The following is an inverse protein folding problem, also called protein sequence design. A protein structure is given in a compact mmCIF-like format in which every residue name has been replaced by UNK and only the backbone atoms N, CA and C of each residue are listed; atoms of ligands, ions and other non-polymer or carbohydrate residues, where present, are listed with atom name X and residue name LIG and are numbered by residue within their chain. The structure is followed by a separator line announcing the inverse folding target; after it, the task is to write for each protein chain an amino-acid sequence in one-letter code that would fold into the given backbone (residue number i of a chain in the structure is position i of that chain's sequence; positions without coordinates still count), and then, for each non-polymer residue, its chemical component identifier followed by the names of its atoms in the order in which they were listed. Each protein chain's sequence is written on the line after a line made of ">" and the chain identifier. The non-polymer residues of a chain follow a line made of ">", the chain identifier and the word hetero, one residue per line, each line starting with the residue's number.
data_IF_555748581703
#
_entry.id   IF_555748581703
#
_cell.length_a   1.000
_cell.length_b   1.000
_cell.length_c   1.000
_cell.angle_alpha   90.00
_cell.angle_beta   90.00
_cell.angle_gamma   90.00
#
_symmetry.space_group_name_H-M   'P 1'
#
loop_
_entity.id
_entity.type
_entity.pdbx_description
1 polymer ?
#
# COMPACT_ATOMS: atom_id res chain seq x y z
N UNK A 1 -5.64 15.61 -27.04
CA UNK A 1 -4.03 15.21 -26.34
C UNK A 1 -3.74 14.04 -26.74
N UNK A 2 -2.26 14.11 -27.04
CA UNK A 2 -1.00 12.58 -27.09
C UNK A 2 -1.13 12.18 -25.84
N UNK A 3 -2.56 10.77 -25.75
CA UNK A 3 -2.18 10.28 -24.32
C UNK A 3 -1.02 9.07 -24.92
N UNK A 4 -0.07 8.97 -23.73
CA UNK A 4 0.94 8.07 -24.01
C UNK A 4 0.41 6.66 -23.57
N UNK A 5 1.16 5.45 -24.38
CA UNK A 5 0.43 4.69 -24.27
C UNK A 5 0.04 3.96 -22.98
N UNK A 6 -1.69 3.88 -22.66
CA UNK A 6 -2.08 3.33 -21.16
C UNK A 6 -1.78 1.67 -21.26
N UNK A 7 -1.04 1.28 -20.35
CA UNK A 7 -0.39 0.05 -19.95
C UNK A 7 -1.45 -0.59 -18.70
N UNK A 8 -0.87 -1.46 -18.55
CA UNK A 8 -1.31 -2.60 -17.27
C UNK A 8 -0.03 -3.42 -16.74
N UNK A 9 1.04 -3.16 -16.76
CA UNK A 9 2.10 -3.67 -16.28
C UNK A 9 2.12 -5.51 -16.84
N UNK A 10 2.86 -6.07 -15.74
CA UNK A 10 2.26 -7.66 -15.55
C UNK A 10 1.08 -8.09 -15.73
N UNK A 11 -0.18 -6.83 -15.12
CA UNK A 11 -1.40 -7.48 -15.06
C UNK A 11 -2.07 -7.49 -16.49
N UNK A 12 -3.31 -8.31 -16.56
CA UNK A 12 -4.14 -8.52 -17.60
C UNK A 12 -4.71 -6.45 -18.10
N UNK A 13 -5.34 -5.89 -19.26
CA UNK A 13 -5.31 -5.09 -19.49
C UNK A 13 -7.09 -5.10 -18.86
N UNK A 14 -7.77 -5.66 -18.56
CA UNK A 14 -9.20 -5.62 -17.99
C UNK A 14 -8.70 -5.41 -16.31
N UNK A 15 -7.59 -5.78 -15.54
CA UNK A 15 -7.40 -6.06 -14.31
C UNK A 15 -7.19 -4.15 -13.68
N UNK A 16 -6.20 -3.58 -14.76
CA UNK A 16 -5.76 -2.21 -13.99
C UNK A 16 -5.41 -1.33 -15.62
N UNK A 17 -5.48 0.27 -16.08
CA UNK A 17 -5.26 1.04 -16.35
C UNK A 17 -4.11 2.26 -15.87
N UNK A 18 -2.75 1.77 -15.66
CA UNK A 18 -1.78 2.89 -15.37
C UNK A 18 -1.81 4.00 -16.59
N UNK A 19 -2.01 4.97 -15.14
CA UNK A 19 -2.07 6.60 -15.62
C UNK A 19 -0.74 7.23 -15.28
N UNK A 20 0.56 6.43 -15.78
CA UNK A 20 1.88 6.80 -15.11
C UNK A 20 2.58 6.86 -17.09
N UNK A 21 3.33 7.64 -16.77
CA UNK A 21 4.21 7.47 -17.69
C UNK A 21 5.68 7.12 -17.49
N UNK A 22 5.96 5.52 -18.24
CA UNK A 22 7.46 4.94 -18.12
C UNK A 22 8.23 5.52 -18.70
N UNK A 23 9.34 5.36 -18.21
CA UNK A 23 10.35 6.57 -17.80
C UNK A 23 11.81 5.52 -17.83
N UNK A 24 13.48 5.70 -18.55
CA UNK A 24 13.94 5.15 -17.73
C UNK A 24 15.54 6.35 -17.09
N UNK A 25 15.92 5.82 -15.75
CA UNK A 25 16.31 6.45 -15.40
C UNK A 25 17.57 6.04 -14.48
N UNK A 26 18.65 6.75 -13.96
CA UNK A 26 19.61 6.31 -13.56
C UNK A 26 19.69 6.10 -12.05
N UNK A 27 19.66 4.73 -11.65
CA UNK A 27 20.18 4.29 -10.10
C UNK A 27 20.71 5.33 -9.15
N UNK A 28 20.63 5.65 -8.02
CA UNK A 28 21.11 5.98 -7.18
C UNK A 28 20.76 5.37 -6.07
N UNK A 29 22.15 4.83 -5.01
CA UNK A 29 22.64 3.88 -4.24
C UNK A 29 21.61 4.59 -2.62
N UNK A 30 21.43 3.38 -1.98
CA UNK A 30 20.27 3.48 -0.80
C UNK A 30 20.99 4.60 0.08
N UNK A 31 22.22 4.80 0.17
CA UNK A 31 22.86 5.47 1.39
C UNK A 31 23.13 6.83 0.72
N UNK A 32 23.59 7.21 -0.21
CA UNK A 32 23.11 8.55 -1.17
C UNK A 32 21.90 9.12 -1.38
N UNK A 33 20.56 8.39 -1.46
CA UNK A 33 19.45 8.39 -1.88
C UNK A 33 18.74 8.72 0.04
N UNK A 34 19.06 8.20 0.99
CA UNK A 34 19.18 8.40 2.34
C UNK A 34 19.85 9.80 3.04
N UNK A 35 20.99 9.61 2.46
CA UNK A 35 21.72 11.55 2.92
C UNK A 35 21.23 12.48 2.15
N UNK A 36 20.42 12.41 1.01
CA UNK A 36 19.68 13.60 -0.01
C UNK A 36 18.35 13.75 0.72
N UNK A 37 17.61 13.11 1.09
CA UNK A 37 16.30 13.10 1.85
C UNK A 37 16.79 13.27 2.69
N UNK A 38 17.28 12.94 3.47
CA UNK A 38 17.07 13.45 4.86
C UNK A 38 18.08 15.13 5.62
N UNK A 39 19.10 15.51 4.57
CA UNK A 39 19.33 17.08 4.21
C UNK A 39 18.55 17.90 3.46
N UNK A 40 17.33 16.86 3.46
CA UNK A 40 16.31 18.24 2.39
C UNK A 40 16.68 18.51 0.83
N UNK A 41 17.83 18.57 0.29
CA UNK A 41 18.10 18.55 -1.10
C UNK A 41 17.66 18.13 -2.16
N UNK A 42 17.04 16.64 -1.87
CA UNK A 42 16.10 15.92 -2.90
C UNK A 42 15.16 15.30 -2.45
N UNK A 43 14.01 15.01 -2.56
CA UNK A 43 12.50 14.76 -2.44
C UNK A 43 13.25 12.76 -3.10
N UNK A 44 12.16 12.14 -2.25
CA UNK A 44 12.59 10.78 -2.32
C UNK A 44 12.39 10.62 -3.67
N UNK A 45 10.92 11.34 -4.10
CA UNK A 45 10.53 10.82 -5.71
C UNK A 45 11.17 11.66 -7.13
N UNK A 46 12.37 12.15 -6.68
CA UNK A 46 13.31 12.34 -7.48
C UNK A 46 14.33 11.48 -8.21
N UNK A 47 14.61 10.57 -7.61
CA UNK A 47 15.47 9.30 -7.48
C UNK A 47 15.00 7.72 -7.00
N UNK A 48 15.13 7.19 -7.78
CA UNK A 48 15.12 5.49 -7.44
C UNK A 48 16.76 4.37 -7.15
N UNK A 49 16.54 3.45 -6.21
CA UNK A 49 17.36 2.95 -6.19
C UNK A 49 16.92 1.50 -6.51
N UNK A 50 17.56 0.95 -7.51
CA UNK A 50 17.21 -0.28 -7.83
C UNK A 50 16.56 -1.26 -6.76
N UNK A 51 15.58 -1.78 -7.05
CA UNK A 51 14.72 -2.91 -5.80
C UNK A 51 16.10 -4.17 -6.24
N UNK A 52 16.54 -4.65 -4.96
CA UNK A 52 16.84 -6.18 -4.99
C UNK A 52 16.32 -7.40 -5.03
N UNK A 53 17.00 -8.14 -5.93
CA UNK A 53 15.91 -9.73 -6.11
C UNK A 53 16.05 -9.89 -4.57
N UNK A 54 14.55 -10.80 -4.79
CA UNK A 54 13.95 -11.41 -3.63
C UNK A 54 14.88 -12.63 -3.20
N UNK A 55 15.60 -12.43 -1.94
CA UNK A 55 16.73 -14.16 -1.66
C UNK A 55 15.64 -15.25 -1.45
N UNK A 56 16.36 -16.62 -1.73
CA UNK A 56 14.96 -17.70 -1.42
C UNK A 56 14.05 -17.72 -0.53
N UNK A 57 14.93 -16.99 0.80
CA UNK A 57 14.34 -17.05 1.86
C UNK A 57 13.01 -16.26 1.86
N UNK A 58 12.51 -14.81 1.47
CA UNK A 58 11.91 -14.20 1.14
C UNK A 58 10.71 -14.51 0.19
N UNK A 59 11.30 -15.56 -0.88
CA UNK A 59 10.34 -15.95 -1.78
C UNK A 59 9.49 -17.24 -1.21
N UNK A 60 10.22 -17.95 -0.11
CA UNK A 60 9.30 -18.95 0.68
C UNK A 60 8.88 -18.12 2.05
N UNK A 61 9.31 -17.31 2.21
CA UNK A 61 8.12 -16.68 3.08
C UNK A 61 7.06 -16.08 2.83
N UNK A 62 7.08 -15.89 1.53
CA UNK A 62 5.61 -15.30 0.16
C UNK A 62 5.33 -16.31 -0.15
N UNK A 63 5.93 -17.33 0.00
CA UNK A 63 5.12 -18.45 -0.76
C UNK A 63 4.09 -18.78 0.54
N UNK A 64 4.70 -19.18 1.66
CA UNK A 64 3.68 -19.43 2.72
C UNK A 64 2.32 -18.25 3.20
N UNK A 65 2.66 -17.26 3.40
CA UNK A 65 2.12 -16.18 3.39
C UNK A 65 0.81 -16.12 1.76
N UNK A 66 1.30 -16.52 0.92
CA UNK A 66 0.51 -16.98 -0.56
C UNK A 66 -0.25 -17.87 -0.22
N UNK A 67 -0.03 -19.27 0.47
CA UNK A 67 -0.75 -20.67 0.11
C UNK A 67 -1.69 -19.90 1.61
N UNK A 68 -1.35 -19.53 2.78
CA UNK A 68 -1.97 -19.56 3.70
C UNK A 68 -2.77 -18.06 3.75
N UNK A 69 -2.82 -17.14 3.37
CA UNK A 69 -3.17 -16.09 2.92
C UNK A 69 -4.30 -15.77 1.62
N UNK A 70 -4.11 -16.65 0.89
CA UNK A 70 -5.35 -16.17 -0.32
C UNK A 70 -6.45 -17.08 -0.03
N UNK A 71 -6.91 -17.28 1.30
CA UNK A 71 -7.85 -17.62 1.13
C UNK A 71 -8.60 -16.39 2.49
N UNK A 72 -7.57 -16.03 2.76
CA UNK A 72 -8.05 -14.88 3.99
C UNK A 72 -8.36 -13.42 3.37
N UNK A 73 -7.25 -13.53 2.44
CA UNK A 73 -7.49 -12.16 1.16
C UNK A 73 -8.75 -12.40 0.31
N UNK A 74 -9.40 -13.29 -0.27
CA UNK A 74 -10.32 -13.68 -0.62
C UNK A 74 -11.26 -13.15 0.41
N UNK A 75 -11.73 -13.71 1.16
CA UNK A 75 -12.79 -13.39 2.25
C UNK A 75 -12.56 -11.93 2.28
N UNK A 76 -11.24 -11.00 2.49
CA UNK A 76 -11.37 -9.99 2.83
C UNK A 76 -11.59 -9.01 1.90
N UNK A 77 -11.02 -9.34 0.39
CA UNK A 77 -11.49 -8.32 -0.45
C UNK A 77 -13.24 -8.75 -1.27
N UNK A 78 -13.71 -9.72 -0.86
CA UNK A 78 -15.29 -10.14 -0.93
C UNK A 78 -16.21 -8.93 -0.20
N UNK A 79 -15.50 -8.94 0.94
CA UNK A 79 -16.31 -8.41 2.22
C UNK A 79 -15.99 -6.39 1.54
N UNK A 80 -14.96 -6.26 1.00
CA UNK A 80 -15.06 -5.34 1.04
C UNK A 80 -15.66 -4.65 -0.56
N UNK A 81 -15.75 -5.98 -1.38
CA UNK A 81 -16.57 -5.80 -3.05
C UNK A 81 -18.24 -5.50 -2.64
N UNK A 82 -18.38 -5.99 -1.68
CA UNK A 82 -19.76 -6.23 -1.33
C UNK A 82 -20.52 -5.14 -0.42
N UNK A 83 -19.22 -4.40 0.06
CA UNK A 83 -19.70 -3.46 0.94
C UNK A 83 -19.76 -2.30 -0.12
N UNK A 84 -18.54 -2.03 -1.27
CA UNK A 84 -18.66 -1.19 -1.94
C UNK A 84 -19.73 -1.07 -2.53
N UNK A 85 -20.19 -2.63 -3.65
CA UNK A 85 -21.37 -2.34 -4.63
C UNK A 85 -22.58 -2.24 -3.43
N UNK A 86 -22.88 -2.30 -2.15
CA UNK A 86 -24.32 -2.11 -1.43
C UNK A 86 -23.39 -0.35 -1.70
N UNK A 87 -22.76 0.27 -1.08
CA UNK A 87 -23.03 1.45 -0.96
C UNK A 87 -22.75 2.84 -2.16
N UNK A 88 -22.58 2.40 -3.35
CA UNK A 88 -22.64 2.54 -4.21
C UNK A 88 -23.84 2.35 -5.53
N UNK A 89 -24.66 1.36 -4.63
CA UNK A 89 -26.04 0.69 -5.71
C UNK A 89 -25.72 0.91 -6.68
N UNK A 90 -25.98 1.90 -7.48
CA UNK A 90 -26.08 1.38 -9.17
C UNK A 90 -25.09 2.55 -9.72
N UNK A 91 -24.26 3.47 -8.93
CA UNK A 91 -23.26 4.07 -9.30
C UNK A 91 -22.31 3.32 -9.70
N UNK A 92 -21.43 3.51 -10.68
CA UNK A 92 -19.93 3.08 -11.34
C UNK A 92 -19.10 3.14 -10.34
N UNK A 93 -18.22 2.17 -9.64
CA UNK A 93 -17.04 1.90 -8.67
C UNK A 93 -15.97 2.41 -9.91
N UNK A 94 -15.20 3.20 -9.49
CA UNK A 94 -13.86 3.60 -9.86
C UNK A 94 -12.85 3.84 -9.20
N UNK A 95 -12.69 2.62 -8.91
CA UNK A 95 -11.12 2.27 -8.11
C UNK A 95 -9.50 3.48 -8.51
N UNK A 96 -9.56 3.73 -8.05
CA UNK A 96 -8.14 4.87 -8.14
C UNK A 96 -6.88 4.55 -6.98
N UNK A 97 -6.53 3.13 -7.56
CA UNK A 97 -5.15 2.17 -6.66
C UNK A 97 -4.07 3.40 -6.45
N UNK A 98 -3.53 3.56 -5.49
CA UNK A 98 -2.35 4.41 -4.98
C UNK A 98 -1.17 3.56 -5.58
N UNK A 99 -0.41 4.19 -6.15
CA UNK A 99 0.90 3.25 -7.01
C UNK A 99 2.01 3.22 -5.93
N UNK A 100 2.70 2.23 -5.46
CA UNK A 100 2.51 0.97 -5.48
C UNK A 100 1.45 -0.24 -4.81
N UNK A 101 1.67 0.20 -3.47
CA UNK A 101 0.66 -0.88 -2.45
C UNK A 101 -0.81 -0.97 -3.12
N UNK A 102 -1.66 0.16 -3.44
CA UNK A 102 -3.10 -0.39 -3.83
C UNK A 102 -3.09 -1.06 -5.09
N UNK A 103 -2.31 -1.59 -5.88
CA UNK A 103 -2.52 -1.41 -7.44
C UNK A 103 -2.75 -3.54 -7.06
N UNK A 104 -2.31 -3.87 -6.11
CA UNK A 104 -2.81 -5.58 -6.16
C UNK A 104 -3.95 -5.53 -5.34
N UNK A 105 -4.65 -5.11 -4.41
CA UNK A 105 -5.69 -4.72 -3.35
C UNK A 105 -6.97 -4.57 -4.72
N UNK A 106 -6.40 -3.02 -6.05
CA UNK A 106 -7.17 -3.10 -6.72
C UNK A 106 -7.92 -3.57 -8.08
N UNK A 107 -6.78 -4.68 -7.98
CA UNK A 107 -6.78 -5.90 -9.19
C UNK A 107 -7.59 -6.38 -8.45
N UNK A 108 -7.78 -6.87 -6.72
CA UNK A 108 -8.30 -8.74 -6.93
C UNK A 108 -9.85 -7.87 -6.10
N UNK A 109 -9.80 -6.29 -5.93
CA UNK A 109 -11.43 -5.96 -6.19
C UNK A 109 -12.37 -5.59 -7.31
N UNK A 110 -11.70 -5.29 -8.38
CA UNK A 110 -11.70 -4.90 -9.96
C UNK A 110 -12.10 -6.37 -10.30
N UNK A 111 -11.78 -7.48 -10.10
CA UNK A 111 -12.44 -9.04 -10.31
C UNK A 111 -13.22 -9.45 -9.50
N UNK A 112 -13.13 -9.04 -8.48
CA UNK A 112 -14.42 -9.61 -7.57
C UNK A 112 -15.45 -8.78 -7.99
N UNK A 113 -15.52 -7.27 -7.95
CA UNK A 113 -16.82 -6.39 -8.49
C UNK A 113 -17.21 -6.83 -9.94
N UNK A 114 -16.19 -7.63 -10.72
CA UNK A 114 -16.63 -7.63 -12.35
C UNK A 114 -17.42 -8.81 -11.84
N UNK A 115 -16.91 -9.98 -11.42
CA UNK A 115 -17.34 -11.41 -10.59
C UNK A 115 -19.10 -11.03 -10.65
N UNK A 116 -18.97 -9.96 -9.43
CA UNK A 116 -20.40 -9.90 -8.80
C UNK A 116 -21.20 -9.21 -10.08
N UNK A 117 -21.00 -8.80 -11.12
CA UNK A 117 -21.89 -8.04 -12.34
C UNK A 117 -21.76 -6.19 -12.01
N UNK A 118 -20.95 -6.07 -11.12
CA UNK A 118 -20.94 -4.40 -10.52
C UNK A 118 -20.14 -3.75 -11.49
N UNK A 119 -20.58 -2.41 -12.06
CA UNK A 119 -19.68 -1.48 -13.38
C UNK A 119 -18.73 -1.40 -12.67
N UNK A 120 -17.37 -1.06 -12.68
CA UNK A 120 -16.59 -1.11 -12.40
C UNK A 120 -15.40 -0.71 -13.36
N UNK A 121 -14.46 0.52 -12.67
CA UNK A 121 -13.48 0.43 -13.70
C UNK A 121 -12.03 1.03 -12.63
N UNK A 122 -10.58 0.57 -12.86
CA UNK A 122 -9.93 0.60 -12.24
C UNK A 122 -8.37 1.10 -13.03
N UNK A 123 -7.69 1.60 -11.88
CA UNK A 123 -6.84 3.00 -12.36
C UNK A 123 -5.66 2.79 -11.48
N UNK A 124 -4.32 2.93 -11.99
CA UNK A 124 -3.11 3.08 -11.08
C UNK A 124 -3.39 4.16 -10.92
N UNK A 125 -2.66 5.41 -10.04
CA UNK A 125 -2.27 6.13 -10.20
C UNK A 125 -1.53 7.03 -9.16
N UNK A 126 -0.79 7.97 -9.28
CA UNK A 126 0.77 8.04 -8.35
C UNK A 126 -0.08 9.43 -7.38
N UNK A 127 0.68 9.06 -6.19
CA UNK A 127 0.34 9.94 -5.15
C UNK A 127 1.63 10.17 -4.24
N UNK A 128 2.22 10.87 -4.20
CA UNK A 128 3.79 11.21 -3.53
C UNK A 128 3.59 12.18 -2.07
N UNK A 129 3.82 12.05 -1.21
CA UNK A 129 3.82 12.53 0.20
C UNK A 129 4.65 13.83 0.05
N UNK A 130 4.07 14.57 0.43
CA UNK A 130 4.61 16.16 0.15
C UNK A 130 4.65 16.79 -0.89
N UNK A 131 3.81 16.01 -1.69
CA UNK A 131 3.91 16.54 -3.13
C UNK A 131 2.41 16.44 -3.79
N UNK A 132 1.48 15.84 -3.06
CA UNK A 132 -0.15 15.44 -3.69
C UNK A 132 -0.21 14.41 -4.77
N UNK A 133 -1.33 14.11 -5.31
CA UNK A 133 -1.51 13.18 -6.20
C UNK A 133 -1.26 13.77 -7.91
N UNK A 134 -1.07 13.08 -8.26
CA UNK A 134 -0.87 13.65 -10.40
C UNK A 134 -2.71 14.18 -10.59
N UNK A 135 -2.25 15.54 -10.47
CA UNK A 135 -2.83 16.30 -11.21
C UNK A 135 -3.79 15.74 -13.09
N UNK A 136 -3.12 15.73 -13.23
CA UNK A 136 -3.05 15.12 -15.01
C UNK A 136 -4.08 14.03 -15.11
N UNK A 137 -3.31 12.52 -14.32
CA UNK A 137 -3.94 11.35 -13.86
C UNK A 137 -5.45 12.15 -13.52
N UNK A 138 -5.64 12.72 -11.87
CA UNK A 138 -6.59 12.54 -12.14
C UNK A 138 -7.88 13.43 -12.72
N UNK A 139 -7.49 14.15 -13.23
CA UNK A 139 -8.34 15.39 -13.69
C UNK A 139 -8.82 14.15 -15.51
N UNK A 140 -8.01 13.12 -15.67
CA UNK A 140 -8.48 11.89 -17.15
C UNK A 140 -9.48 10.87 -15.97
N UNK A 141 -9.64 10.40 -15.14
CA UNK A 141 -10.47 9.64 -14.07
C UNK A 141 -11.54 10.48 -14.11
N UNK A 142 -11.50 12.24 -13.69
CA UNK A 142 -13.24 12.87 -13.31
C UNK A 142 -13.53 12.92 -14.69
N UNK A 143 -13.03 13.60 -16.39
CA UNK A 143 -13.71 13.46 -17.47
C UNK A 143 -14.42 12.21 -17.76
N UNK A 144 -13.97 11.49 -17.14
CA UNK A 144 -14.47 10.11 -18.02
C UNK A 144 -15.20 9.38 -17.06
N UNK A 145 -15.65 9.74 -15.43
CA UNK A 145 -16.18 9.00 -15.00
C UNK A 145 -17.22 10.07 -13.68
N UNK A 146 -16.57 11.07 -13.70
CA UNK A 146 -16.97 12.00 -12.80
C UNK A 146 -16.36 11.55 -11.18
N UNK A 147 -16.98 12.55 -9.97
CA UNK A 147 -16.35 12.04 -8.81
C UNK A 147 -16.67 11.15 -7.72
N UNK A 148 -18.14 11.29 -8.50
CA UNK A 148 -19.39 10.41 -7.44
C UNK A 148 -18.98 9.15 -7.01
N UNK A 149 -18.62 7.94 -7.90
CA UNK A 149 -17.69 6.99 -7.68
C UNK A 149 -16.36 6.69 -7.41
N UNK A 150 -15.46 7.43 -7.38
CA UNK A 150 -13.95 7.57 -6.88
C UNK A 150 -13.67 7.11 -5.88
N UNK A 151 -13.26 5.89 -5.94
CA UNK A 151 -12.84 4.66 -4.54
C UNK A 151 -11.31 4.90 -4.49
N UNK A 152 -10.42 5.58 -3.78
CA UNK A 152 -8.89 5.48 -3.61
C UNK A 152 -8.52 3.77 -2.71
N UNK A 153 -7.84 3.22 -3.38
CA UNK A 153 -7.01 2.33 -3.13
C UNK A 153 -6.27 1.86 -2.81
N UNK A 154 -5.61 1.34 -1.40
CA UNK A 154 -4.30 1.41 -0.84
C UNK A 154 -3.92 -0.65 -0.09
N UNK A 155 -3.29 -0.79 -0.35
CA UNK A 155 -2.96 -2.06 0.40
C UNK A 155 -3.21 -2.43 1.90
N UNK A 156 -2.57 -0.88 2.50
CA UNK A 156 -2.88 -1.13 4.07
C UNK A 156 -1.99 0.32 4.56
N UNK A 157 -2.49 0.67 5.86
CA UNK A 157 -1.95 1.87 6.17
C UNK A 157 -1.70 1.70 8.12
N UNK A 158 -0.31 2.15 8.33
CA UNK A 158 0.20 2.02 9.94
C UNK A 158 0.19 3.21 10.45
N UNK A 159 -0.02 4.61 10.15
CA UNK A 159 -0.11 5.76 10.60
C UNK A 159 -0.90 6.87 9.84
N UNK A 160 -1.24 6.20 9.09
CA UNK A 160 -2.33 7.27 7.84
C UNK A 160 -1.67 8.27 7.20
N UNK A 161 -0.40 8.18 6.63
CA UNK A 161 0.65 9.11 5.69
C UNK A 161 -0.71 9.11 4.31
N UNK A 162 -0.76 8.06 3.93
CA UNK A 162 -1.63 8.41 2.57
C UNK A 162 -3.15 9.28 2.93
N UNK A 163 -3.82 8.69 3.94
CA UNK A 163 -4.77 9.38 4.31
C UNK A 163 -4.99 11.20 4.19
N UNK A 164 -3.63 11.32 5.11
CA UNK A 164 -3.12 12.29 5.30
C UNK A 164 -3.06 12.86 4.33
N UNK A 165 -2.57 12.80 3.23
CA UNK A 165 -1.75 13.61 2.05
C UNK A 165 -3.01 13.35 1.09
N UNK A 166 -4.04 12.41 0.70
CA UNK A 166 -5.63 12.62 0.35
C UNK A 166 -6.08 13.46 0.74
N UNK A 167 -6.21 13.58 1.78
CA UNK A 167 -6.94 14.84 2.58
C UNK A 167 -6.64 16.12 2.34
N UNK A 168 -5.20 16.27 2.00
CA UNK A 168 -4.50 17.54 1.77
C UNK A 168 -4.50 18.08 0.34
N UNK A 169 -4.22 16.99 -0.63
CA UNK A 169 -4.52 17.07 -2.08
C UNK A 169 -6.14 16.86 -2.16
N UNK A 170 -7.22 16.47 -1.58
CA UNK A 170 -8.76 16.61 -2.24
C UNK A 170 -9.15 17.86 -1.78
N UNK A 171 -8.40 18.77 -0.49
CA UNK A 171 -9.04 19.69 0.17
C UNK A 171 -9.58 20.96 -0.55
N UNK A 172 -11.30 21.37 -0.29
CA UNK A 172 -11.37 22.34 -1.08
C UNK A 172 -11.84 21.81 -2.87
N UNK A 173 -11.42 20.24 -3.49
CA UNK A 173 -11.42 19.79 -4.51
C UNK A 173 -13.26 19.73 -4.60
N UNK A 174 -14.12 20.17 -5.22
CA UNK A 174 -15.47 19.80 -5.59
C UNK A 174 -15.42 18.25 -5.57
N UNK A 175 -16.88 18.25 -5.67
CA UNK A 175 -17.14 16.31 -5.82
C UNK A 175 -16.65 15.60 -4.40
N UNK A 176 -15.36 15.80 -3.51
CA UNK A 176 -14.71 14.51 -2.58
C UNK A 176 -15.33 15.52 -1.59
N UNK A 177 -15.67 14.25 -0.61
CA UNK A 177 -16.09 14.30 0.96
C UNK A 177 -14.68 15.17 1.55
N UNK A 178 -14.75 15.48 3.05
CA UNK A 178 -13.45 15.84 3.32
C UNK A 178 -12.82 14.65 4.07
N UNK A 179 -13.55 13.31 4.45
CA UNK A 179 -12.82 11.77 4.78
C UNK A 179 -12.66 11.22 3.14
N UNK A 180 -11.27 11.25 2.61
CA UNK A 180 -11.08 10.25 1.57
C UNK A 180 -11.84 9.23 1.76
N UNK A 181 -12.42 8.60 0.61
CA UNK A 181 -13.23 7.23 0.21
C UNK A 181 -11.60 6.14 0.28
N UNK A 182 -10.92 6.33 1.37
CA UNK A 182 -9.78 5.34 1.16
C UNK A 182 -10.60 4.10 1.73
N UNK A 183 -10.09 2.90 0.63
CA UNK A 183 -10.57 2.07 0.87
C UNK A 183 -8.88 1.16 1.02
N UNK A 184 -9.11 0.02 2.72
CA UNK A 184 -7.38 -0.67 2.20
C UNK A 184 -7.85 -2.10 2.84
N UNK A 185 -6.69 -2.96 2.47
CA UNK A 185 -7.33 -3.99 3.40
C UNK A 185 -6.83 -4.39 5.03
N UNK A 186 -5.92 -3.66 5.15
CA UNK A 186 -5.92 -3.94 6.41
C UNK A 186 -5.64 -2.07 7.36
N UNK A 187 -6.10 -1.61 7.83
CA UNK A 187 -6.14 -0.18 8.97
C UNK A 187 -5.91 -0.73 10.60
N UNK A 188 -4.22 -1.07 10.79
CA UNK A 188 -4.19 -1.19 12.12
C UNK A 188 -4.52 -0.21 13.06
N UNK A 189 -4.17 1.23 12.31
CA UNK A 189 -4.07 2.68 13.16
C UNK A 189 -5.76 3.13 12.78
N UNK A 190 -6.29 2.74 12.49
CA UNK A 190 -7.89 3.31 12.03
C UNK A 190 -8.44 4.22 11.42
N UNK A 191 -7.54 5.02 9.90
CA UNK A 191 -7.62 6.33 9.59
C UNK A 191 -8.00 5.83 7.98
N UNK A 192 -8.13 4.51 7.39
CA UNK A 192 -8.79 4.72 6.60
C UNK A 192 -10.19 5.39 7.09
N UNK A 193 -11.25 5.45 5.26
CA UNK A 193 -12.52 4.99 5.69
C UNK A 193 -13.31 3.85 5.26
N UNK A 194 -12.44 2.78 5.04
CA UNK A 194 -12.86 1.51 4.79
C UNK A 194 -11.51 0.44 4.71
N UNK A 195 -11.94 -0.31 6.00
CA UNK A 195 -11.01 -1.80 6.22
C UNK A 195 -11.39 -3.22 6.09
N UNK A 196 -11.29 -4.19 5.55
CA UNK A 196 -11.54 -5.57 5.93
C UNK A 196 -11.24 -6.01 7.21
N UNK A 197 -9.35 -5.40 7.55
CA UNK A 197 -9.72 -5.63 9.18
C UNK A 197 -8.71 -4.89 9.61
N UNK A 198 -8.44 -4.76 10.87
CA UNK A 198 -7.83 -4.16 12.09
C UNK A 198 -6.23 -4.35 12.14
N UNK A 199 -6.25 -5.65 12.02
CA UNK A 199 -5.19 -6.59 12.02
C UNK A 199 -4.22 -6.66 11.64
N UNK A 200 -2.72 -6.26 12.25
CA UNK A 200 -1.57 -6.25 11.42
C UNK A 200 -0.75 -7.37 11.18
N UNK A 201 -0.84 -7.90 9.89
CA UNK A 201 -0.51 -9.30 9.39
C UNK A 201 -0.14 -9.22 8.24
N UNK A 202 1.10 -10.56 8.37
CA UNK A 202 1.54 -10.43 6.78
C UNK A 202 0.74 -10.54 5.53
N UNK A 203 0.40 -9.64 5.36
CA UNK A 203 0.07 -9.45 3.56
C UNK A 203 0.83 -10.04 2.64
N UNK A 204 0.52 -11.03 1.94
CA UNK A 204 1.45 -11.45 0.58
C UNK A 204 1.90 -10.26 -0.43
N UNK A 205 1.37 -9.64 -0.69
CA UNK A 205 2.02 -8.70 -1.22
C UNK A 205 2.31 -7.15 -0.65
N UNK A 206 1.87 -7.09 0.91
CA UNK A 206 3.07 -6.39 1.10
C UNK A 206 4.33 -6.34 1.74
N UNK A 207 4.84 -7.57 1.48
CA UNK A 207 6.23 -8.01 1.77
C UNK A 207 7.41 -7.69 0.31
N UNK A 208 6.47 -7.95 -0.76
CA UNK A 208 7.04 -8.04 -2.23
C UNK A 208 6.75 -6.74 -2.69
N UNK A 209 7.78 -6.02 -3.91
CA UNK A 209 7.58 -5.04 -4.42
C UNK A 209 6.98 -4.65 -5.79
N UNK A 210 7.98 -4.26 -6.90
CA UNK A 210 7.75 -4.63 -8.21
C UNK A 210 7.01 -5.56 -8.50
N UNK A 211 7.91 -6.93 -8.62
CA UNK A 211 7.04 -8.15 -8.64
C UNK A 211 5.91 -8.38 -8.53
N UNK A 212 5.28 -7.82 -7.56
CA UNK A 212 4.06 -8.26 -6.92
C UNK A 212 2.66 -6.91 -7.50
N UNK A 213 2.88 -5.82 -7.83
CA UNK A 213 2.49 -4.55 -7.73
C UNK A 213 3.30 -4.51 -9.74
N UNK A 214 2.57 -5.24 -10.24
CA UNK A 214 2.47 -4.85 -12.01
C UNK A 214 3.73 -4.24 -12.61
N UNK A 215 5.10 -5.14 -12.02
CA UNK A 215 6.64 -4.62 -12.28
C UNK A 215 6.87 -3.13 -12.45
N UNK A 216 6.04 -2.30 -12.19
CA UNK A 216 6.55 -0.62 -12.36
C UNK A 216 7.41 -0.64 -10.77
N UNK A 217 8.21 0.23 -11.00
CA UNK A 217 9.14 0.94 -9.79
C UNK A 217 7.83 2.13 -8.82
N UNK A 218 7.81 2.49 -7.45
CA UNK A 218 7.08 3.94 -7.13
C UNK A 218 7.37 5.03 -8.31
N UNK A 219 6.62 5.67 -7.76
CA UNK A 219 6.16 6.59 -8.66
C UNK A 219 7.45 7.81 -8.68
N UNK A 220 7.88 8.45 -9.56
CA UNK A 220 8.80 9.29 -9.98
C UNK A 220 8.04 10.62 -10.05
N UNK A 221 8.25 12.09 -9.73
CA UNK A 221 7.34 13.39 -9.98
C UNK A 221 7.73 12.96 -11.17
N UNK A 222 6.69 13.96 -11.84
CA UNK A 222 6.63 15.20 -12.71
C UNK A 222 5.74 16.17 -12.90
N UNK A 223 5.98 17.14 -13.26
CA UNK A 223 5.77 18.74 -13.72
C UNK A 223 4.44 18.59 -14.74
N UNK A 224 5.34 17.64 -15.73
CA UNK A 224 4.55 17.90 -16.85
C UNK A 224 4.09 16.51 -17.17
N UNK A 225 2.50 16.76 -17.49
CA UNK A 225 1.75 15.12 -18.11
C UNK A 225 1.29 14.42 -16.39
N UNK A 226 1.25 13.24 -16.76
CA UNK A 226 1.38 12.05 -15.92
C UNK A 226 2.84 12.26 -15.10
N UNK A 227 2.90 11.75 -13.74
CA UNK A 227 3.56 11.05 -13.22
C UNK A 227 4.59 9.61 -14.00
N UNK A 228 5.77 9.70 -13.54
CA UNK A 228 6.74 8.84 -14.51
C UNK A 228 6.81 7.33 -13.19
N UNK A 229 7.20 6.17 -13.84
CA UNK A 229 7.69 4.89 -13.52
C UNK A 229 8.73 4.33 -14.08
N UNK A 230 9.52 3.50 -13.54
CA UNK A 230 10.09 2.56 -14.07
C UNK A 230 9.72 1.16 -14.25
N UNK A 231 9.93 0.41 -15.18
CA UNK A 231 9.60 -0.79 -15.74
C UNK A 231 10.39 -1.93 -15.28
N UNK A 232 10.63 -2.60 -14.17
CA UNK A 232 11.26 -3.96 -13.10
C UNK A 232 12.18 -4.64 -14.34
N UNK A 233 12.55 -4.94 -15.47
CA UNK A 233 12.63 -5.98 -16.33
C UNK A 233 13.27 -6.53 -15.44
N UNK A 234 14.39 -6.01 -14.70
CA UNK A 234 15.52 -7.19 -13.84
C UNK A 234 14.70 -8.01 -12.80
N UNK A 235 13.42 -7.93 -12.73
CA UNK A 235 12.79 -8.95 -11.47
C UNK A 235 11.62 -9.87 -12.32
N UNK A 236 11.80 -10.12 -13.56
CA UNK A 236 10.45 -10.39 -13.91
C UNK A 236 10.41 -11.99 -13.86
N UNK A 237 11.37 -12.60 -13.38
CA UNK A 237 11.87 -14.05 -13.17
C UNK A 237 11.19 -13.94 -11.80
N UNK A 238 10.84 -12.98 -10.91
CA UNK A 238 10.12 -13.16 -9.83
C UNK A 238 8.35 -12.52 -9.63
N UNK A 239 8.22 -12.26 -11.00
CA UNK A 239 6.78 -11.80 -11.05
C UNK A 239 5.28 -12.48 -10.62
N UNK A 240 4.71 -12.01 -9.80
CA UNK A 240 3.86 -12.88 -8.63
C UNK A 240 2.29 -12.17 -8.33
N UNK A 241 2.18 -11.03 -8.99
CA UNK A 241 1.40 -10.03 -9.34
C UNK A 241 -0.02 -10.95 -9.82
N UNK A 242 0.20 -11.53 -10.58
CA UNK A 242 -1.13 -12.35 -11.67
C UNK A 242 -1.26 -13.48 -11.41
N UNK A 243 0.05 -14.31 -10.57
CA UNK A 243 -0.50 -15.50 -9.96
C UNK A 243 -1.68 -15.38 -8.94
N UNK A 244 -0.75 -14.30 -7.79
CA UNK A 244 -1.55 -14.12 -6.58
C UNK A 244 -2.93 -13.43 -7.00
N UNK A 245 -3.07 -12.74 -7.92
CA UNK A 245 -4.77 -12.19 -8.16
C UNK A 245 -6.04 -13.17 -8.93
N UNK A 246 -4.75 -14.35 -9.73
CA UNK A 246 -5.84 -15.61 -9.83
C UNK A 246 -5.89 -16.53 -8.79
N UNK A 247 -5.27 -16.79 -8.06
CA UNK A 247 -5.77 -17.41 -6.79
C UNK A 247 -6.37 -17.38 -5.96
N UNK A 248 -6.52 -15.87 -5.49
CA UNK A 248 -7.36 -15.01 -4.77
C UNK A 248 -8.71 -15.18 -5.63
N UNK A 249 -8.55 -14.84 -6.77
CA UNK A 249 -10.14 -15.14 -7.44
C UNK A 249 -10.35 -16.40 -8.08
N UNK A 250 -9.85 -17.26 -7.74
CA UNK A 250 -10.43 -18.60 -7.67
C UNK A 250 -11.18 -19.24 -6.21
N UNK A 251 -10.38 -18.32 -5.40
CA UNK A 251 -10.78 -18.57 -4.06
C UNK A 251 -11.94 -17.63 -3.21
N UNK A 252 -12.29 -16.69 -4.55
CA UNK A 252 -13.41 -15.68 -4.20
C UNK A 252 -14.79 -16.51 -4.81
N UNK A 253 -14.38 -17.14 -5.62
CA UNK A 253 -15.18 -18.11 -6.68
C UNK A 253 -16.11 -19.15 -6.01
N UNK A 254 -15.42 -19.61 -5.17
CA UNK A 254 -15.95 -20.95 -4.10
C UNK A 254 -16.90 -20.00 -2.89
N UNK A 255 -16.77 -18.67 -2.38
CA UNK A 255 -17.42 -18.16 -1.78
C UNK A 255 -19.29 -17.74 -2.15
N UNK A 256 -20.25 -17.76 -1.24
CA UNK A 256 -21.44 -17.95 -1.66
C UNK A 256 -21.43 -16.24 -1.27
N UNK A 257 -22.12 -15.68 -1.82
CA UNK A 257 -21.84 -13.68 -1.66
C UNK A 257 -22.73 -13.97 -0.64
N UNK A 258 -23.88 -14.69 -0.40
CA UNK A 258 -24.83 -14.47 0.89
C UNK A 258 -24.27 -14.43 2.08
N UNK A 259 -23.19 -15.19 1.99
CA UNK A 259 -22.34 -15.48 3.28
C UNK A 259 -21.21 -14.73 4.00
N UNK A 260 -21.38 -13.87 2.95
CA UNK A 260 -20.51 -12.66 3.40
C UNK A 260 -20.70 -11.25 3.86
N UNK A 261 -20.63 -11.07 5.04
CA UNK A 261 -21.32 -9.77 6.26
C UNK A 261 -20.37 -8.55 5.44
N UNK A 262 -21.45 -7.68 4.97
CA UNK A 262 -21.11 -6.26 4.63
C UNK A 262 -20.33 -6.00 5.62
N UNK A 263 -19.11 -4.89 5.34
CA UNK A 263 -18.49 -3.85 6.32
C UNK A 263 -19.79 -2.80 6.91
N UNK A 264 -19.60 -3.04 8.51
CA UNK A 264 -21.07 -1.57 8.88
C UNK A 264 -19.56 -0.92 8.98
N UNK A 265 -19.42 -0.05 8.60
CA UNK A 265 -18.78 1.23 8.42
C UNK A 265 -18.93 2.02 9.58
N UNK A 266 -20.38 2.57 10.07
CA UNK A 266 -20.84 2.96 11.12
C UNK A 266 -20.43 3.14 12.59
N UNK A 267 -20.67 1.23 12.60
CA UNK A 267 -20.02 0.79 13.93
C UNK A 267 -18.85 0.66 13.89
N UNK A 268 -17.86 0.56 12.70
CA UNK A 268 -16.85 1.00 13.04
C UNK A 268 -15.92 2.17 13.52
N UNK A 269 -16.37 3.54 13.00
CA UNK A 269 -16.33 4.34 13.25
C UNK A 269 -15.22 4.85 14.82
N UNK A 270 -16.43 4.12 15.43
CA UNK A 270 -15.98 4.80 17.01
C UNK A 270 -14.76 3.23 17.35
N UNK A 271 -14.37 2.18 17.15
CA UNK A 271 -13.49 1.71 17.17
C UNK A 271 -12.03 2.41 16.19
N UNK A 272 -11.75 2.61 15.02
CA UNK A 272 -11.21 3.01 14.52
C UNK A 272 -10.49 4.53 14.87
N UNK A 273 -11.13 5.39 15.27
CA UNK A 273 -11.11 6.46 16.58
C UNK A 273 -10.00 6.26 17.37
N UNK A 274 -10.70 4.56 18.03
CA UNK A 274 -9.80 4.69 19.15
C UNK A 274 -8.46 4.08 19.03
N UNK A 275 -8.51 3.20 17.62
CA UNK A 275 -7.20 2.42 17.12
C UNK A 275 -6.30 3.97 16.70
N UNK A 276 -6.91 4.87 15.72
CA UNK A 276 -6.48 6.14 15.39
C UNK A 276 -5.80 7.11 16.69
N UNK A 277 -6.10 7.12 18.00
CA UNK A 277 -5.73 7.77 18.90
C UNK A 277 -4.50 7.01 19.67
N UNK A 278 -4.89 5.92 19.61
CA UNK A 278 -3.98 4.29 20.18
C UNK A 278 -2.59 4.47 19.61
N UNK A 279 -3.04 4.76 18.21
CA UNK A 279 -1.51 4.89 16.96
C UNK A 279 -0.97 5.83 17.19
N UNK A 280 -1.23 7.29 17.39
CA UNK A 280 -0.49 8.78 17.79
C UNK A 280 0.28 8.30 19.11
N UNK A 281 -0.78 8.12 20.06
CA UNK A 281 0.05 7.93 21.37
C UNK A 281 1.35 6.63 21.20
N UNK A 282 1.63 5.86 20.45
CA UNK A 282 2.59 5.23 20.33
C UNK A 282 3.41 5.66 19.13
N UNK A 283 2.71 6.24 18.16
CA UNK A 283 4.06 7.22 17.38
C UNK A 283 4.68 8.60 18.30
N UNK A 284 4.43 8.98 19.29
CA UNK A 284 4.76 10.47 20.43
C UNK A 284 5.40 9.31 21.09
N UNK A 285 5.47 8.43 21.54
CA UNK A 285 6.20 7.23 22.45
C UNK A 285 7.79 7.02 22.03
N UNK A 286 7.10 6.48 21.23
CA UNK A 286 8.16 6.40 20.52
C UNK A 286 9.05 7.60 19.51
N UNK A 287 8.94 8.36 19.03
CA UNK A 287 9.82 9.57 18.43
C UNK A 287 10.21 9.92 20.35
N UNK A 288 9.51 10.10 21.21
CA UNK A 288 10.41 10.54 22.54
C UNK A 288 11.66 9.51 22.91
N UNK A 289 11.25 8.26 23.03
CA UNK A 289 12.28 7.37 23.68
C UNK A 289 13.12 7.53 22.50
N UNK A 290 13.42 7.54 21.22
CA UNK A 290 14.37 7.27 20.52
C UNK A 290 15.05 8.71 19.64
N UNK A 291 14.73 9.74 20.32
CA UNK A 291 15.20 10.98 20.11
C UNK A 291 14.72 11.40 18.33
N UNK A 292 13.80 10.97 17.98
CA UNK A 292 12.97 11.45 16.39
C UNK A 292 12.39 12.36 16.28
N UNK A 293 13.00 13.66 15.82
CA UNK A 293 12.11 15.07 15.17
C UNK A 293 11.06 14.97 14.36
N UNK A 294 11.54 13.67 12.97
CA UNK A 294 10.43 13.46 12.02
C UNK A 294 9.38 12.18 11.99
N UNK A 295 8.56 12.23 12.36
CA UNK A 295 7.43 10.99 12.04
C UNK A 295 7.89 10.00 10.76
N UNK A 296 8.07 10.49 9.86
CA UNK A 296 8.75 10.04 9.05
C UNK A 296 9.88 8.39 9.35
N UNK A 297 10.28 8.66 10.51
CA UNK A 297 11.52 7.68 10.93
C UNK A 297 11.01 6.23 11.14
N UNK A 298 10.14 6.74 11.79
CA UNK A 298 9.28 5.53 12.45
C UNK A 298 8.28 4.68 11.49
N UNK A 299 8.22 3.23 11.23
CA UNK A 299 7.25 2.61 10.33
C UNK A 299 6.70 1.45 10.82
N UNK A 300 5.60 1.86 11.40
CA UNK A 300 4.96 0.72 11.80
C UNK A 300 4.00 -0.30 10.89
N UNK A 301 3.92 -1.45 11.59
CA UNK A 301 3.38 -2.32 10.74
C UNK A 301 4.27 -3.48 10.16
N UNK A 302 3.85 -4.70 10.28
CA UNK A 302 4.92 -6.00 9.61
C UNK A 302 5.60 -4.86 8.07
N UNK A 303 4.26 -4.75 7.10
CA UNK A 303 4.53 -4.92 5.86
C UNK A 303 5.60 -3.40 5.74
N UNK A 304 5.51 -1.69 6.51
CA UNK A 304 5.96 -0.79 6.34
C UNK A 304 7.26 -0.97 7.06
N UNK A 305 7.43 -2.13 8.13
CA UNK A 305 8.61 -2.03 8.55
C UNK A 305 9.48 -2.86 8.43
N UNK A 306 9.01 -4.06 7.29
CA UNK A 306 9.65 -5.06 6.32
C UNK A 306 10.02 -4.07 5.25
N UNK A 307 9.23 -3.46 4.58
CA UNK A 307 9.97 -2.60 3.60
C UNK A 307 10.98 -1.52 3.88
N UNK A 308 10.98 -1.06 5.15
CA UNK A 308 11.70 0.07 5.37
C UNK A 308 13.26 -0.97 5.49
N UNK A 309 13.41 -1.48 6.42
CA UNK A 309 14.36 -2.74 6.39
C UNK A 309 15.03 -2.86 4.90
N UNK A 310 14.51 -3.04 3.58
CA UNK A 310 14.84 -3.13 2.53
C UNK A 310 15.09 -2.43 1.70
N UNK A 311 14.33 -1.21 1.76
CA UNK A 311 14.83 -0.07 0.68
C UNK A 311 15.33 1.41 1.77
N UNK A 312 15.36 1.38 3.00
CA UNK A 312 16.02 2.40 3.63
C UNK A 312 17.39 1.57 4.78
N UNK A 313 18.00 3.16 5.54
CA UNK A 313 18.86 2.52 6.47
C UNK A 313 18.64 2.47 7.82
N UNK A 314 17.84 1.10 8.19
CA UNK A 314 17.55 0.67 9.41
C UNK A 314 18.24 1.21 10.51
N UNK A 315 17.81 1.69 11.73
CA UNK A 315 18.55 1.85 12.96
C UNK A 315 18.24 0.96 14.23
N UNK A 316 16.62 0.68 14.42
CA UNK A 316 16.11 -0.30 15.25
C UNK A 316 15.15 -1.13 14.49
N UNK A 317 14.79 -2.59 14.97
CA UNK A 317 13.57 -3.01 14.95
C UNK A 317 12.71 -3.34 15.98
N UNK A 318 11.56 -3.37 15.78
CA UNK A 318 11.04 -3.43 16.98
C UNK A 318 9.86 -4.64 17.21
N UNK A 319 9.89 -5.36 17.43
CA UNK A 319 8.70 -6.76 17.18
C UNK A 319 7.95 -7.08 19.05
N UNK A 320 6.80 -7.08 18.66
CA UNK A 320 5.89 -7.85 19.76
C UNK A 320 6.55 -8.88 20.15
N UNK A 321 6.69 -9.73 19.37
CA UNK A 321 7.63 -11.14 19.77
C UNK A 321 8.40 -11.76 18.68
N UNK A 322 9.78 -12.05 18.84
CA UNK A 322 10.97 -12.26 17.58
C UNK A 322 9.95 -13.60 17.17
N UNK A 323 9.43 -14.61 18.11
CA UNK A 323 9.07 -15.79 17.25
C UNK A 323 7.72 -15.72 16.52
N UNK A 324 6.90 -14.80 16.68
CA UNK A 324 6.11 -14.69 15.83
C UNK A 324 6.23 -14.65 14.31
N UNK A 325 5.46 -15.78 13.96
CA UNK A 325 5.83 -16.46 12.49
C UNK A 325 5.12 -15.08 11.24
N UNK A 326 4.71 -14.12 11.61
CA UNK A 326 4.09 -13.04 10.86
C UNK A 326 5.79 -11.75 10.26
N UNK A 327 6.48 -11.98 11.41
CA UNK A 327 7.67 -11.17 11.68
C UNK A 327 8.70 -11.85 11.14
N UNK A 328 8.21 -13.29 10.72
CA UNK A 328 9.82 -14.02 10.25
C UNK A 328 10.38 -13.28 9.51
N UNK A 329 10.13 -12.70 8.07
CA UNK A 329 10.93 -11.73 6.98
C UNK A 329 11.55 -10.51 7.73
N UNK A 330 10.92 -9.92 8.34
CA UNK A 330 11.55 -8.76 9.06
C UNK A 330 12.72 -9.48 9.98
N UNK A 331 12.46 -9.80 10.82
CA UNK A 331 13.54 -10.61 11.67
C UNK A 331 14.52 -11.17 10.97
N UNK A 332 14.59 -12.02 9.90
CA UNK A 332 15.26 -12.41 9.12
C UNK A 332 16.56 -11.25 8.57
N UNK A 333 15.67 -10.72 7.57
CA UNK A 333 16.22 -9.08 7.00
C UNK A 333 17.16 -8.30 7.66
N UNK A 334 16.59 -7.94 8.91
CA UNK A 334 17.11 -7.45 9.98
C UNK A 334 18.02 -7.79 10.53
N UNK A 335 18.71 -9.05 10.57
CA UNK A 335 19.49 -10.05 10.82
C UNK A 335 20.56 -9.77 10.00
N UNK A 336 20.21 -10.19 9.02
CA UNK A 336 21.42 -10.12 7.32
C UNK A 336 21.83 -8.66 7.48
N UNK A 337 21.00 -7.75 7.88
CA UNK A 337 21.69 -6.56 7.79
C UNK A 337 21.97 -5.50 9.27
N UNK A 338 22.48 -6.58 10.38
CA UNK A 338 23.19 -6.16 11.35
C UNK A 338 22.17 -5.22 12.39
N UNK A 339 20.85 -5.04 12.14
CA UNK A 339 19.81 -4.57 12.60
C UNK A 339 19.98 -5.01 14.02
N UNK A 340 19.72 -4.00 14.89
CA UNK A 340 19.38 -4.89 16.47
C UNK A 340 18.13 -4.72 16.82
N UNK A 341 17.36 -5.97 17.19
CA UNK A 341 16.08 -6.81 16.97
C UNK A 341 15.87 -6.67 18.32
N UNK A 342 14.72 -5.54 19.23
CA UNK A 342 14.20 -5.43 20.17
C UNK A 342 12.86 -5.94 20.46
N UNK A 343 12.65 -6.73 21.21
CA UNK A 343 11.52 -8.02 21.69
C UNK A 343 10.51 -6.49 22.75
N UNK A 344 9.87 -5.65 22.29
CA UNK A 344 9.12 -4.90 23.44
C UNK A 344 7.45 -5.20 23.59
N UNK A 345 7.05 -6.37 23.11
CA UNK A 345 5.58 -6.85 23.66
C UNK A 345 4.73 -5.37 23.58
N UNK A 346 3.84 -5.27 24.73
CA UNK A 346 2.54 -4.50 24.14
C UNK A 346 2.93 -3.18 24.03
N UNK A 347 4.13 -2.83 24.03
CA UNK A 347 4.70 -0.88 23.71
C UNK A 347 4.42 -0.37 22.72
N UNK A 348 4.26 -1.50 21.62
CA UNK A 348 4.16 -0.93 19.92
C UNK A 348 2.53 -1.16 19.82
N UNK A 349 1.45 -1.12 21.23
CA UNK A 349 0.44 -1.29 20.89
C UNK A 349 -0.77 -2.45 20.04
N UNK A 350 -1.04 -1.60 19.34
CA UNK A 350 -1.56 -2.73 18.16
C UNK A 350 -0.80 -3.03 16.57
N UNK A 351 0.11 -2.79 16.68
CA UNK A 351 1.70 -3.21 15.92
C UNK A 351 2.03 -4.37 16.18
N UNK A 352 2.17 -5.54 15.79
CA UNK A 352 3.51 -6.28 15.26
C UNK A 352 4.53 -6.09 15.83
N UNK A 353 5.03 -5.35 14.36
CA UNK A 353 6.09 -4.54 14.28
C UNK A 353 6.35 -3.23 13.97
N UNK A 354 8.00 -2.57 14.18
CA UNK A 354 7.80 -0.99 13.88
C UNK A 354 9.25 -1.53 13.38
N UNK A 355 9.84 -0.34 12.32
CA UNK A 355 11.24 -0.05 11.98
C UNK A 355 11.55 1.27 12.18
N UNK A 356 12.34 1.82 12.99
CA UNK A 356 13.03 3.16 13.31
C UNK A 356 14.25 3.09 11.85
N UNK A 357 14.39 4.38 11.64
CA UNK A 357 15.04 4.56 9.88
C UNK A 357 16.05 5.36 11.11
N UNK A 358 17.30 4.85 10.59
CA UNK A 358 18.74 5.93 11.36
C UNK A 358 18.73 7.24 10.51
N UNK A 359 19.25 8.06 11.77
CA UNK A 359 19.46 9.61 11.17
C UNK A 359 20.85 9.40 10.65
N UNK A 360 20.99 9.72 9.45
CA UNK A 360 22.15 9.93 9.05
C UNK A 360 22.50 11.75 9.07
N UNK A 361 23.21 12.17 9.29
CA UNK A 361 23.47 13.45 9.56
C UNK A 361 24.60 14.19 7.91
#
# INVERSE_FOLDING_TARGET
>A
MNISPIFSGSYRHSDVEFLLKPVTIEFTSIEEKEALIQSGKMHYSDMLSQEPEPTQYHLELFNKAYTIGAKRLAKEVMMLAVTLAKEYGNTPIVLASLVRAGVPLGVMLQRALTMMGKESYHYGISIIRDRGIDETALAVIEERHGTEGIVWVDGWTGKGAITNELTKALNGRAGYPSQPRLVVLADPCGCAWMSATDDDWLIPFGIMGAPVSGMISRSLYSDEGFHHCMVCNHLSEYECGLSLADAVEQCCQEIELSDVPPIDIKVRDSIKAKEWERSKAIMTLLAERYDISSSNRIKPGIAEATRAVLRRVPDHVLVRSINDPDVSLLVYLAKEKGVEITEVGDLIGQYRAVTIIKKVL
#
